data_IF_805534737942
#
_entry.id   IF_805534737942
#
_cell.length_a   1.000
_cell.length_b   1.000
_cell.length_c   1.000
_cell.angle_alpha   90.00
_cell.angle_beta   90.00
_cell.angle_gamma   90.00
#
_symmetry.space_group_name_H-M   'P 1'
#
loop_
_entity.id
_entity.type
_entity.pdbx_description
1 polymer ?
#
# COMPACT_ATOMS: atom_id res chain seq x y z
N UNK A 1 -29.28 19.72 23.45
CA UNK A 1 -28.20 19.61 23.84
C UNK A 1 -26.69 18.60 23.19
N UNK A 2 -26.13 19.34 22.38
CA UNK A 2 -25.02 18.56 21.17
C UNK A 2 -24.37 18.10 22.34
N UNK A 3 -24.20 16.58 22.35
CA UNK A 3 -23.02 15.92 22.98
C UNK A 3 -21.50 15.90 22.01
N UNK A 4 -20.58 16.69 22.40
CA UNK A 4 -19.22 16.97 21.65
C UNK A 4 -18.35 15.39 22.15
N UNK A 5 -18.68 14.63 22.02
CA UNK A 5 -17.74 13.37 22.14
C UNK A 5 -16.45 14.27 21.85
N UNK A 6 -15.39 13.81 23.14
CA UNK A 6 -14.19 14.05 23.12
C UNK A 6 -12.94 13.46 22.11
N UNK A 7 -12.94 14.77 21.26
CA UNK A 7 -12.00 14.13 19.77
C UNK A 7 -10.42 13.33 20.79
N UNK A 8 -10.57 12.15 20.97
CA UNK A 8 -9.79 11.21 20.97
C UNK A 8 -7.91 11.87 20.80
N UNK A 9 -7.04 11.91 21.37
CA UNK A 9 -5.84 12.18 20.72
C UNK A 9 -5.28 11.08 19.56
N UNK A 10 -4.86 11.45 18.83
CA UNK A 10 -4.65 10.52 17.32
C UNK A 10 -3.52 9.98 18.05
N UNK A 11 -3.35 8.72 18.34
CA UNK A 11 -2.05 7.72 19.02
C UNK A 11 -0.85 8.13 17.76
N UNK A 12 0.01 8.62 17.97
CA UNK A 12 0.82 8.58 16.93
C UNK A 12 2.13 7.37 16.80
N UNK A 13 1.53 6.26 17.67
CA UNK A 13 2.06 4.93 18.16
C UNK A 13 1.23 4.10 16.69
N UNK A 14 -0.16 4.45 16.67
CA UNK A 14 -1.21 3.77 16.12
C UNK A 14 -1.00 4.54 14.67
N UNK A 15 -0.65 5.70 14.13
CA UNK A 15 -0.50 6.23 12.89
C UNK A 15 0.98 5.40 12.48
N UNK A 16 1.56 5.32 12.98
CA UNK A 16 3.25 4.91 12.42
C UNK A 16 2.51 3.53 11.87
N UNK A 17 1.79 2.29 12.94
CA UNK A 17 1.73 1.32 12.88
C UNK A 17 0.78 1.16 11.05
N UNK A 18 -0.11 1.82 10.98
CA UNK A 18 -0.83 1.61 9.58
C UNK A 18 0.13 2.55 8.41
N UNK A 19 0.73 3.77 8.63
CA UNK A 19 1.84 4.11 7.63
C UNK A 19 2.56 2.83 6.76
N UNK A 20 3.49 2.19 8.02
CA UNK A 20 4.55 1.12 8.36
C UNK A 20 3.58 -0.43 7.27
N UNK A 21 2.21 -0.29 7.65
CA UNK A 21 1.56 -1.19 6.81
C UNK A 21 1.16 -0.78 5.31
N UNK A 22 0.81 0.34 5.37
CA UNK A 22 0.74 -0.08 3.72
C UNK A 22 1.74 0.01 2.76
N UNK A 23 3.04 0.74 3.40
CA UNK A 23 4.27 0.54 2.78
C UNK A 23 4.36 -1.09 2.85
N UNK A 24 4.56 -1.69 3.67
CA UNK A 24 5.21 -3.51 3.95
C UNK A 24 4.10 -4.32 2.88
N UNK A 25 2.70 -3.50 2.79
CA UNK A 25 1.19 -4.29 2.50
C UNK A 25 1.61 -3.92 0.75
N UNK A 26 2.14 -2.81 0.25
CA UNK A 26 1.95 -2.50 -1.07
C UNK A 26 3.17 -3.35 -1.50
N UNK A 27 4.47 -3.34 -1.01
CA UNK A 27 5.71 -3.72 -1.39
C UNK A 27 5.73 -5.65 -1.55
N UNK A 28 4.81 -6.33 -0.54
CA UNK A 28 4.64 -7.69 -0.76
C UNK A 28 3.72 -8.25 -1.50
N UNK A 29 2.66 -7.63 -1.97
CA UNK A 29 1.76 -7.84 -2.71
C UNK A 29 2.39 -7.07 -3.98
N UNK A 30 2.95 -6.17 -4.57
CA UNK A 30 3.78 -6.63 -5.51
C UNK A 30 4.85 -7.16 -5.86
N UNK A 31 5.74 -8.01 -5.10
CA UNK A 31 6.60 -8.96 -5.16
C UNK A 31 5.57 -10.45 -5.22
N UNK A 32 4.99 -10.66 -4.75
CA UNK A 32 3.86 -11.59 -4.88
C UNK A 32 2.73 -11.57 -6.11
N UNK A 33 2.73 -10.55 -6.82
CA UNK A 33 1.93 -10.28 -8.09
C UNK A 33 2.87 -11.16 -8.97
N UNK A 34 4.31 -10.27 -9.10
CA UNK A 34 5.37 -10.69 -9.66
C UNK A 34 5.63 -11.89 -9.72
N UNK A 35 5.15 -12.73 -8.71
CA UNK A 35 6.18 -14.48 -8.69
C UNK A 35 4.49 -14.91 -9.41
N UNK A 36 3.35 -14.75 -9.02
CA UNK A 36 1.91 -15.09 -9.64
C UNK A 36 1.72 -14.83 -10.66
N UNK A 37 2.50 -13.94 -11.54
CA UNK A 37 2.02 -13.62 -13.16
C UNK A 37 3.12 -14.86 -14.05
N UNK A 38 4.25 -14.96 -13.07
CA UNK A 38 5.57 -15.66 -13.68
C UNK A 38 4.65 -17.75 -13.26
N UNK A 39 4.37 -17.53 -12.07
CA UNK A 39 3.73 -19.41 -12.33
C UNK A 39 2.60 -19.22 -13.04
N UNK A 40 1.51 -18.52 -13.29
CA UNK A 40 0.37 -18.38 -14.02
C UNK A 40 0.64 -18.39 -15.52
N UNK A 41 1.82 -18.15 -15.57
CA UNK A 41 2.05 -17.25 -17.27
C UNK A 41 1.21 -15.79 -17.44
N UNK A 42 0.74 -15.25 -17.01
CA UNK A 42 -0.49 -13.98 -16.86
C UNK A 42 0.53 -12.89 -17.03
N UNK A 43 -0.09 -11.58 -16.97
CA UNK A 43 0.95 -10.36 -16.99
C UNK A 43 -0.13 -9.27 -16.48
N UNK A 44 -1.18 -10.16 -15.71
CA UNK A 44 -2.25 -8.60 -15.37
C UNK A 44 -1.79 -8.18 -13.69
N UNK A 45 -1.19 -9.36 -13.07
CA UNK A 45 -1.07 -8.40 -11.56
C UNK A 45 0.43 -7.81 -11.71
N UNK A 46 1.06 -7.58 -12.73
CA UNK A 46 2.33 -6.76 -12.50
C UNK A 46 2.08 -5.60 -13.81
N UNK A 47 0.70 -5.65 -14.19
CA UNK A 47 0.61 -4.32 -15.22
C UNK A 47 0.55 -3.03 -14.35
N UNK A 48 1.43 -1.97 -14.95
CA UNK A 48 0.68 -0.93 -14.05
C UNK A 48 -0.84 -0.42 -14.45
N UNK A 49 -1.47 0.27 -13.24
CA UNK A 49 -2.92 0.51 -13.13
C UNK A 49 -2.79 1.90 -13.30
N UNK A 50 -1.74 2.61 -13.58
CA UNK A 50 -1.62 4.02 -13.87
C UNK A 50 -0.68 3.91 -15.26
N UNK A 51 -1.36 4.79 -16.32
CA UNK A 51 -0.81 5.01 -17.26
C UNK A 51 0.49 5.84 -17.31
N UNK A 52 1.25 6.70 -16.12
CA UNK A 52 2.49 7.07 -16.35
C UNK A 52 2.43 6.39 -15.02
N UNK A 53 3.89 6.45 -14.18
CA UNK A 53 4.33 6.15 -13.27
C UNK A 53 4.72 7.69 -12.39
N UNK A 54 4.67 7.19 -11.19
CA UNK A 54 4.88 8.42 -10.12
C UNK A 54 6.48 9.05 -10.27
N UNK A 55 7.06 9.83 -10.74
CA UNK A 55 8.49 10.17 -10.85
C UNK A 55 8.56 11.26 -9.98
N UNK A 56 9.34 11.05 -9.15
CA UNK A 56 10.24 11.84 -7.66
C UNK A 56 10.99 12.03 -8.45
N UNK A 57 11.70 13.40 -9.14
CA UNK A 57 12.73 13.15 -9.22
C UNK A 57 13.23 14.25 -8.28
N UNK A 58 14.44 13.15 -7.34
CA UNK A 58 15.42 14.06 -6.26
C UNK A 58 16.51 14.26 -7.31
N UNK A 59 17.37 15.61 -6.89
CA UNK A 59 18.55 16.40 -7.40
C UNK A 59 19.22 15.23 -8.08
N UNK A 60 19.11 13.92 -7.61
CA UNK A 60 20.43 13.01 -8.29
C UNK A 60 19.97 11.66 -8.20
N UNK A 61 19.00 11.53 -8.00
CA UNK A 61 17.92 9.98 -7.51
C UNK A 61 16.51 10.26 -8.30
N UNK A 62 15.95 9.41 -9.49
CA UNK A 62 14.77 9.68 -10.14
C UNK A 62 13.97 8.52 -9.43
N UNK A 63 13.25 8.36 -9.04
CA UNK A 63 12.49 7.33 -7.84
C UNK A 63 10.74 7.02 -8.94
N UNK A 64 10.63 6.07 -9.44
CA UNK A 64 9.55 6.08 -10.32
C UNK A 64 8.60 4.68 -9.42
N UNK A 65 7.68 5.22 -9.17
CA UNK A 65 6.73 4.75 -8.19
C UNK A 65 5.36 4.19 -9.05
N UNK A 66 4.84 2.72 -9.53
CA UNK A 66 3.62 2.22 -9.92
C UNK A 66 3.38 1.68 -9.46
N UNK A 67 1.92 1.79 -9.13
CA UNK A 67 1.03 0.62 -8.65
C UNK A 67 0.59 -0.39 -9.24
N UNK A 68 0.72 -1.37 -9.00
CA UNK A 68 -0.20 -2.74 -9.81
C UNK A 68 -1.28 -3.31 -8.85
N UNK A 69 -1.86 -4.33 -9.55
CA UNK A 69 -2.67 -4.75 -9.28
C UNK A 69 -2.97 -5.46 -7.83
N UNK A 70 -1.14 -6.12 -8.00
CA UNK A 70 -1.35 -7.05 -7.06
C UNK A 70 -0.62 -6.26 -5.39
N UNK A 71 0.11 -4.41 -5.79
CA UNK A 71 0.10 -3.96 -4.71
C UNK A 71 -0.98 -3.34 -3.96
N UNK A 72 -2.28 -3.52 -4.89
CA UNK A 72 -3.66 -3.16 -4.15
C UNK A 72 -3.90 -3.78 -3.46
N UNK A 73 -4.02 -5.37 -3.69
CA UNK A 73 -4.58 -6.64 -3.49
C UNK A 73 -3.85 -6.90 -1.71
N UNK A 74 -2.48 -6.67 -1.68
CA UNK A 74 -1.00 -6.67 -0.79
C UNK A 74 -1.54 -5.26 0.31
N UNK A 75 -2.15 -4.05 -0.35
CA UNK A 75 -2.51 -3.83 0.71
C UNK A 75 -3.59 -3.28 1.34
N UNK A 76 -4.70 -4.29 0.65
CA UNK A 76 -6.05 -3.89 1.12
C UNK A 76 -6.03 -5.47 2.29
N UNK A 77 -5.12 -6.45 1.81
CA UNK A 77 -5.20 -7.69 3.09
C UNK A 77 -4.31 -7.34 4.28
N UNK A 78 -3.03 -6.46 4.19
CA UNK A 78 -2.34 -6.18 4.94
C UNK A 78 -3.56 -4.85 6.00
N UNK A 79 -4.06 -4.10 5.36
CA UNK A 79 -5.14 -3.30 6.07
C UNK A 79 -5.92 -3.99 6.89
N UNK A 80 -6.76 -4.86 6.24
CA UNK A 80 -7.46 -5.68 7.17
C UNK A 80 -6.91 -6.50 8.14
N UNK A 81 -5.90 -6.84 8.06
CA UNK A 81 -5.55 -7.67 8.93
C UNK A 81 -4.93 -6.56 10.32
N UNK A 82 -4.42 -5.51 10.08
CA UNK A 82 -4.09 -4.29 10.63
C UNK A 82 -5.26 -3.74 11.50
N UNK A 83 -6.28 -3.51 10.80
CA UNK A 83 -7.40 -2.99 11.10
C UNK A 83 -8.40 -3.82 11.94
N UNK A 84 -8.34 -5.09 12.16
CA UNK A 84 -8.82 -6.56 12.31
C UNK A 84 -8.28 -6.35 13.66
N UNK A 85 -6.79 -6.46 14.00
CA UNK A 85 -6.28 -6.79 15.32
C UNK A 85 -5.75 -5.65 15.90
N UNK A 86 -6.31 -4.16 15.83
CA UNK A 86 -5.53 -2.95 16.31
C UNK A 86 -6.59 -2.39 17.36
#
# INVERSE_FOLDING_TARGET
>A
MVSTSPKRPLDSAKVGKIALAIILGTLVGAVAGVILDHLLGLSFFSKGLLKEAFSLELYVIKVEIQFTPASLFGLVATLFFVLKKG
#
